data_IF_251427906918
#
_entry.id   IF_251427906918
#
_cell.length_a   1.000
_cell.length_b   1.000
_cell.length_c   1.000
_cell.angle_alpha   90.00
_cell.angle_beta   90.00
_cell.angle_gamma   90.00
#
_symmetry.space_group_name_H-M   'P 1'
#
loop_
_entity.id
_entity.type
_entity.pdbx_description
1 polymer ?
#
# COMPACT_ATOMS: atom_id res chain seq x y z
N UNK A 1 6.77 18.82 1.20
CA UNK A 1 5.41 18.75 1.53
C UNK A 1 4.76 19.08 2.65
N UNK A 2 3.84 19.56 2.88
CA UNK A 2 2.90 19.89 4.35
C UNK A 2 1.90 18.85 4.46
N UNK A 3 1.54 18.50 5.92
CA UNK A 3 0.73 17.27 6.15
C UNK A 3 -1.03 17.93 5.90
N UNK A 4 -1.28 19.08 5.38
CA UNK A 4 -2.34 19.45 4.66
C UNK A 4 -2.22 18.46 3.13
N UNK A 5 -1.38 18.50 2.25
CA UNK A 5 -1.32 17.52 0.90
C UNK A 5 -1.70 16.11 1.44
N UNK A 6 -0.92 15.27 2.13
CA UNK A 6 -0.62 14.17 2.25
C UNK A 6 -2.81 13.70 2.48
N UNK A 7 -3.21 14.73 3.65
CA UNK A 7 -4.66 14.38 3.81
C UNK A 7 -5.01 14.35 2.63
N UNK A 8 -5.33 15.33 1.64
CA UNK A 8 -6.02 15.72 0.28
C UNK A 8 -5.68 14.92 -0.19
N UNK A 9 -4.63 13.97 -0.61
CA UNK A 9 -3.75 13.16 -1.55
C UNK A 9 -4.69 12.12 -0.85
N UNK A 10 -4.71 11.54 0.29
CA UNK A 10 -5.35 10.17 0.96
C UNK A 10 -6.67 10.29 0.80
N UNK A 11 -7.60 11.61 0.72
CA UNK A 11 -8.74 11.79 0.66
C UNK A 11 -9.09 11.41 -0.82
N UNK A 12 -8.53 12.21 -1.75
CA UNK A 12 -8.68 12.08 -3.14
C UNK A 12 -8.21 10.70 -3.83
N UNK A 13 -7.80 9.95 -3.27
CA UNK A 13 -6.91 8.43 -3.45
C UNK A 13 -8.35 8.00 -3.28
N UNK A 14 -8.94 8.04 -2.09
CA UNK A 14 -9.71 7.22 -1.41
C UNK A 14 -11.19 7.29 -1.90
N UNK A 15 -11.65 8.90 -2.55
CA UNK A 15 -12.99 9.05 -2.44
C UNK A 15 -13.19 9.17 -4.39
N UNK A 16 -11.91 9.26 -4.83
CA UNK A 16 -12.24 10.19 -6.51
C UNK A 16 -10.60 9.05 -7.06
N UNK A 17 -10.28 7.96 -7.39
CA UNK A 17 -9.32 6.92 -7.50
C UNK A 17 -9.43 7.42 -9.25
N UNK A 18 -10.31 7.63 -9.66
CA UNK A 18 -10.21 7.74 -11.12
C UNK A 18 -9.79 9.11 -11.57
N UNK A 19 -10.56 10.47 -10.84
CA UNK A 19 -9.74 11.44 -10.85
C UNK A 19 -8.49 11.50 -10.49
N UNK A 20 -8.21 11.18 -9.56
CA UNK A 20 -6.80 10.95 -8.89
C UNK A 20 -5.85 10.88 -10.13
N UNK A 21 -6.36 9.46 -10.34
CA UNK A 21 -4.85 8.99 -11.50
C UNK A 21 -5.20 9.85 -12.75
N UNK A 22 -6.11 10.89 -13.07
CA UNK A 22 -6.00 11.15 -14.16
C UNK A 22 -5.29 12.80 -14.11
N UNK A 23 -5.05 13.01 -12.98
CA UNK A 23 -4.12 14.54 -12.42
C UNK A 23 -3.09 14.14 -12.43
N UNK A 24 -3.09 12.57 -11.68
CA UNK A 24 -1.81 12.37 -11.14
C UNK A 24 0.11 12.43 -12.58
N UNK A 25 -0.50 11.91 -13.25
CA UNK A 25 0.43 12.24 -14.59
C UNK A 25 1.13 13.29 -14.69
N UNK A 26 0.27 14.38 -14.22
CA UNK A 26 0.92 16.37 -14.27
C UNK A 26 1.51 16.12 -13.20
N UNK A 27 0.83 15.69 -12.36
CA UNK A 27 0.97 16.14 -10.62
C UNK A 27 2.44 16.01 -10.10
N UNK A 28 2.34 14.20 -10.16
CA UNK A 28 3.27 13.50 -9.57
C UNK A 28 4.68 12.99 -10.22
N UNK A 29 4.94 13.69 -11.60
CA UNK A 29 6.22 13.62 -11.94
C UNK A 29 7.31 13.81 -11.10
N UNK A 30 7.43 14.30 -10.16
CA UNK A 30 8.41 14.93 -9.45
C UNK A 30 8.97 14.66 -7.84
N UNK A 31 7.42 14.07 -7.54
CA UNK A 31 7.16 13.54 -6.73
C UNK A 31 7.57 12.56 -5.89
N UNK A 32 8.08 12.04 -5.08
CA UNK A 32 8.88 10.83 -4.80
C UNK A 32 7.81 10.19 -3.48
N UNK A 33 6.69 9.67 -4.63
CA UNK A 33 5.61 8.92 -3.77
C UNK A 33 5.87 7.91 -2.73
N UNK A 34 7.46 6.98 -2.71
CA UNK A 34 7.94 6.62 -1.72
C UNK A 34 8.10 7.27 -0.40
N UNK A 35 9.00 8.50 -0.93
CA UNK A 35 9.02 9.16 0.74
C UNK A 35 8.31 10.14 1.11
N UNK A 36 7.89 10.97 0.12
CA UNK A 36 6.88 12.10 0.17
C UNK A 36 5.79 11.72 0.46
N UNK A 37 4.79 9.92 0.26
CA UNK A 37 3.45 9.59 1.01
C UNK A 37 3.60 8.79 1.22
N UNK A 38 4.43 7.49 1.16
CA UNK A 38 4.12 5.96 1.31
C UNK A 38 5.09 6.11 2.97
N UNK A 39 5.57 6.64 2.97
CA UNK A 39 6.46 6.16 4.37
C UNK A 39 5.90 7.27 5.61
N UNK A 40 5.57 8.30 5.04
CA UNK A 40 4.65 9.37 6.50
C UNK A 40 3.25 8.41 6.56
N UNK A 41 2.90 8.15 5.91
CA UNK A 41 1.61 7.09 5.88
C UNK A 41 1.19 6.61 6.70
N UNK A 42 2.60 5.34 5.98
CA UNK A 42 2.70 4.15 7.27
C UNK A 42 2.78 3.96 8.66
N UNK A 43 3.65 5.75 8.51
CA UNK A 43 4.03 5.61 10.18
C UNK A 43 2.87 6.11 11.10
N UNK A 44 2.03 7.08 10.23
CA UNK A 44 0.77 7.67 10.67
C UNK A 44 0.17 6.40 11.16
N UNK A 45 -0.16 5.14 10.23
CA UNK A 45 -0.88 4.03 10.53
C UNK A 45 -0.37 2.90 12.07
N UNK A 46 1.14 3.36 11.97
CA UNK A 46 1.81 2.09 13.06
C UNK A 46 1.89 3.16 14.62
N UNK A 47 1.47 4.70 14.38
CA UNK A 47 1.07 5.54 15.29
C UNK A 47 -0.21 5.31 15.91
N UNK A 48 -1.05 5.44 14.84
CA UNK A 48 -2.89 4.91 15.69
C UNK A 48 -2.75 3.76 15.99
N UNK A 49 -1.30 2.60 16.14
CA UNK A 49 -2.17 1.41 16.86
C UNK A 49 -1.26 1.25 18.07
N UNK A 50 -0.48 2.64 18.63
CA UNK A 50 0.05 2.68 19.83
C UNK A 50 -0.95 2.59 21.22
N UNK A 51 -2.15 3.24 21.00
CA UNK A 51 -3.15 3.72 22.34
C UNK A 51 -3.86 2.17 22.47
N UNK A 52 -3.71 1.23 21.61
CA UNK A 52 -4.27 -0.04 21.78
C UNK A 52 -3.72 -1.07 22.40
N UNK A 53 -2.56 -0.79 22.60
CA UNK A 53 -1.04 -1.79 23.22
C UNK A 53 -0.71 -1.44 24.31
N UNK A 54 -1.20 -1.81 25.57
CA UNK A 54 -1.46 -0.99 26.77
C UNK A 54 0.37 -1.44 27.76
N UNK A 55 0.86 -1.46 26.87
CA UNK A 55 2.80 -2.11 26.76
C UNK A 55 3.50 -1.08 25.84
N UNK A 56 4.30 0.24 26.48
CA UNK A 56 5.04 1.46 25.38
C UNK A 56 5.78 0.69 24.78
N UNK A 57 6.95 0.03 25.82
CA UNK A 57 8.07 -1.08 24.79
C UNK A 57 7.40 -2.02 23.29
N UNK A 58 5.97 -2.72 23.76
CA UNK A 58 5.92 -3.95 22.98
C UNK A 58 5.55 -2.99 22.24
N UNK A 59 4.57 -2.14 22.30
CA UNK A 59 4.02 -0.99 21.15
C UNK A 59 4.72 -0.46 20.22
N UNK A 60 5.72 0.14 20.58
CA UNK A 60 7.19 0.52 19.93
C UNK A 60 7.98 -0.48 18.86
N UNK A 61 8.20 -1.97 19.75
CA UNK A 61 8.75 -3.26 18.71
C UNK A 61 7.53 -3.60 17.88
N UNK A 62 6.57 -3.18 17.76
CA UNK A 62 5.28 -3.57 17.39
C UNK A 62 5.51 -2.19 15.64
N UNK A 63 4.94 -1.22 15.94
CA UNK A 63 5.22 -0.07 14.92
C UNK A 63 6.59 -0.55 14.41
N UNK A 64 7.81 -0.73 14.89
CA UNK A 64 8.86 -0.86 13.91
C UNK A 64 8.79 -1.93 12.99
N UNK A 65 8.32 -2.88 13.54
CA UNK A 65 7.97 -4.24 12.87
C UNK A 65 7.29 -3.79 11.77
N UNK A 66 6.25 -3.46 11.92
CA UNK A 66 4.87 -3.26 10.99
C UNK A 66 5.63 -2.34 9.97
N UNK A 67 5.93 -1.80 10.05
CA UNK A 67 6.54 -0.39 9.18
C UNK A 67 7.78 -1.05 8.30
N UNK A 68 8.54 -2.20 8.64
CA UNK A 68 9.60 -2.72 8.04
C UNK A 68 9.03 -3.28 7.69
N UNK A 69 8.06 -4.47 7.27
CA UNK A 69 6.86 -5.47 6.92
C UNK A 69 6.30 -4.47 5.74
N UNK A 70 6.11 -3.44 5.58
CA UNK A 70 5.00 -3.15 5.04
C UNK A 70 6.13 -2.05 3.86
N UNK A 71 6.94 -1.53 4.07
CA UNK A 71 8.21 -1.38 3.17
C UNK A 71 8.67 -2.32 2.51
N UNK A 72 8.99 -3.36 2.93
CA UNK A 72 9.54 -4.96 2.56
C UNK A 72 8.39 -5.36 1.47
N UNK A 73 7.29 -4.99 1.73
CA UNK A 73 5.93 -5.54 1.06
C UNK A 73 5.73 -4.70 -0.46
N UNK A 74 6.02 -3.50 -0.15
CA UNK A 74 6.34 -2.66 -1.88
C UNK A 74 7.00 -2.77 -1.77
N UNK A 75 8.62 -2.67 -1.71
CA UNK A 75 10.04 -2.84 -2.26
C UNK A 75 9.58 -4.22 -3.48
N UNK A 76 8.83 -5.49 -2.28
CA UNK A 76 8.91 -7.39 -3.10
C UNK A 76 7.37 -6.30 -4.43
N UNK A 77 6.91 -6.27 -3.86
CA UNK A 77 5.56 -6.22 -5.19
C UNK A 77 6.44 -5.27 -6.04
N UNK A 78 7.19 -4.00 -6.26
CA UNK A 78 7.49 -3.29 -7.12
C UNK A 78 8.67 -4.11 -7.85
N UNK A 79 9.10 -4.90 -7.31
CA UNK A 79 9.87 -5.61 -7.82
C UNK A 79 9.42 -6.51 -8.47
N UNK A 80 8.47 -7.68 -7.98
CA UNK A 80 7.48 -8.43 -8.76
C UNK A 80 6.79 -7.98 -9.88
N UNK A 81 5.83 -6.67 -9.58
CA UNK A 81 5.53 -6.43 -10.80
C UNK A 81 6.07 -5.50 -12.14
N UNK A 82 7.47 -5.21 -12.00
CA UNK A 82 8.02 -4.32 -12.79
C UNK A 82 8.78 -6.07 -13.47
N UNK A 83 9.20 -6.83 -12.66
CA UNK A 83 9.74 -8.29 -13.49
C UNK A 83 8.61 -8.91 -14.45
N UNK A 84 7.34 -8.69 -14.17
CA UNK A 84 6.12 -9.15 -15.03
C UNK A 84 6.17 -8.17 -16.01
N UNK A 85 6.01 -6.58 -16.30
CA UNK A 85 5.89 -6.06 -17.11
C UNK A 85 7.03 -6.17 -18.31
N UNK A 86 8.07 -6.92 -18.22
CA UNK A 86 8.46 -7.27 -19.36
C UNK A 86 10.15 -6.91 -19.00
N UNK A 87 10.97 -7.35 -20.48
CA UNK A 87 12.46 -7.38 -20.36
C UNK A 87 12.96 -5.90 -20.47
N UNK A 88 12.18 -4.88 -21.25
CA UNK A 88 12.30 -3.82 -21.20
C UNK A 88 12.11 -2.50 -19.68
N UNK A 89 13.33 -2.96 -18.85
CA UNK A 89 13.58 -2.47 -17.24
C UNK A 89 13.92 -0.99 -17.84
N UNK A 90 13.46 -0.35 -18.26
CA UNK A 90 13.31 1.10 -18.22
C UNK A 90 13.16 2.09 -16.80
N UNK A 91 13.99 2.77 -16.08
CA UNK A 91 14.21 2.97 -14.52
C UNK A 91 12.43 4.05 -14.53
N UNK A 92 12.11 4.36 -15.57
CA UNK A 92 10.75 4.63 -15.74
C UNK A 92 9.32 4.07 -14.91
N UNK A 93 9.70 2.95 -16.07
CA UNK A 93 8.53 2.02 -15.49
C UNK A 93 8.62 1.09 -14.10
N UNK A 94 10.03 1.23 -13.38
CA UNK A 94 9.86 1.23 -12.15
C UNK A 94 9.32 2.14 -11.47
N UNK A 95 9.48 3.40 -11.74
CA UNK A 95 9.22 4.73 -10.76
C UNK A 95 7.59 4.05 -11.04
N UNK A 96 6.96 4.33 -12.16
CA UNK A 96 5.55 4.44 -12.71
C UNK A 96 4.77 3.36 -11.61
N UNK A 97 5.68 2.07 -11.76
CA UNK A 97 5.10 0.86 -10.82
C UNK A 97 4.89 1.09 -9.63
N UNK A 98 5.69 1.91 -8.98
CA UNK A 98 6.19 2.29 -7.16
C UNK A 98 5.18 3.15 -6.99
N UNK A 99 5.01 4.06 -7.57
CA UNK A 99 4.19 5.39 -7.26
C UNK A 99 2.61 4.67 -7.66
N UNK A 100 2.15 3.88 -8.51
CA UNK A 100 1.61 2.81 -8.81
C UNK A 100 0.65 2.34 -7.30
N UNK A 101 1.87 1.35 -6.95
CA UNK A 101 2.17 0.96 -5.88
C UNK A 101 1.99 2.20 -4.13
N UNK A 102 2.17 2.85 -4.27
CA UNK A 102 2.69 3.39 -2.84
C UNK A 102 1.24 4.22 -2.62
N UNK A 103 0.21 4.80 -3.94
CA UNK A 103 -1.00 5.06 -3.66
C UNK A 103 -1.91 3.92 -3.63
N UNK A 104 -1.68 2.67 -4.22
CA UNK A 104 -2.73 2.08 -4.01
C UNK A 104 -2.68 1.27 -3.27
N UNK A 105 -1.93 0.68 -1.94
CA UNK A 105 -2.10 -0.11 -1.00
C UNK A 105 -2.36 1.31 0.85
N UNK A 106 -2.76 2.57 0.04
CA UNK A 106 -3.44 2.90 1.38
C UNK A 106 -4.66 2.83 1.99
N UNK A 107 -5.66 2.05 1.03
CA UNK A 107 -6.50 1.00 1.93
C UNK A 107 -5.97 0.14 3.01
N UNK A 108 -4.89 -0.50 2.63
CA UNK A 108 -4.53 -1.83 3.34
C UNK A 108 -3.81 -0.80 4.71
N UNK A 109 -2.90 0.27 4.72
CA UNK A 109 -2.34 0.61 5.63
C UNK A 109 -3.42 1.53 6.67
N UNK A 110 -4.37 1.94 5.95
CA UNK A 110 -5.59 1.98 7.12
C UNK A 110 -6.45 1.55 7.81
N UNK A 111 -6.03 0.41 6.87
CA UNK A 111 -6.73 -0.89 7.98
C UNK A 111 -6.20 -1.59 8.89
N UNK A 112 -4.86 -1.50 8.73
CA UNK A 112 -3.99 -2.21 9.94
C UNK A 112 -3.97 -1.73 11.22
N UNK A 113 -4.71 -0.70 11.32
CA UNK A 113 -4.91 -0.43 13.39
C UNK A 113 -6.17 -1.19 13.36
N UNK A 114 -7.06 -1.58 12.54
CA UNK A 114 -8.66 -2.34 13.09
C UNK A 114 -7.67 -3.77 12.77
N UNK A 115 -6.84 -3.94 12.58
CA UNK A 115 -6.84 -5.61 12.89
C UNK A 115 -6.27 -6.28 14.52
N UNK A 116 -6.61 -5.55 15.51
CA UNK A 116 -7.03 -6.19 16.41
C UNK A 116 -8.78 -5.97 17.06
N UNK A 117 -9.29 -5.87 15.73
CA UNK A 117 -11.03 -6.38 16.02
C UNK A 117 -11.44 -7.45 15.99
N UNK A 118 -11.07 -8.44 16.81
CA UNK A 118 -11.15 -9.74 16.51
C UNK A 118 -11.68 -10.43 15.07
N UNK A 119 -12.50 -10.90 15.18
CA UNK A 119 -13.57 -11.49 13.43
C UNK A 119 -13.41 -10.90 12.36
N UNK A 120 -13.48 -8.94 13.05
CA UNK A 120 -13.60 -8.13 12.61
C UNK A 120 -13.07 -7.42 11.01
N UNK A 121 -11.29 -8.21 12.02
CA UNK A 121 -10.29 -7.63 10.86
C UNK A 121 -10.22 -8.24 9.75
N UNK A 122 -10.71 -9.63 9.08
CA UNK A 122 -11.02 -10.21 8.32
C UNK A 122 -11.70 -9.33 7.18
N UNK A 123 -12.72 -9.27 7.71
CA UNK A 123 -13.75 -8.33 6.89
C UNK A 123 -13.45 -6.91 6.48
N UNK A 124 -12.73 -6.21 7.05
CA UNK A 124 -11.74 -4.89 6.98
C UNK A 124 -10.03 -4.96 6.05
N UNK A 125 -9.87 -6.30 6.34
CA UNK A 125 -8.45 -6.53 5.51
C UNK A 125 -8.97 -7.11 4.24
N UNK A 126 -9.96 -7.92 4.04
CA UNK A 126 -10.67 -8.33 2.73
C UNK A 126 -11.38 -6.96 2.05
N UNK A 127 -11.83 -5.94 2.40
CA UNK A 127 -12.36 -4.68 1.76
C UNK A 127 -11.54 -3.86 1.14
N UNK A 128 -10.06 -3.56 1.97
CA UNK A 128 -8.61 -3.10 2.23
C UNK A 128 -8.39 -3.26 0.60
N UNK A 129 -8.24 -4.88 0.95
CA UNK A 129 -7.45 -5.78 -0.44
C UNK A 129 -8.25 -5.36 -1.46
N UNK A 130 -9.89 -5.23 -1.51
CA UNK A 130 -10.37 -5.09 -2.62
C UNK A 130 -10.20 -4.07 -3.40
N UNK A 131 -9.95 -2.57 -2.15
CA UNK A 131 -10.30 -1.78 -3.11
C UNK A 131 -8.63 -1.11 -3.58
N UNK A 132 -7.52 -1.55 -2.95
CA UNK A 132 -6.35 -1.70 -3.00
C UNK A 132 -6.27 -1.80 -4.67
N UNK A 133 -6.79 -3.04 -4.96
CA UNK A 133 -6.48 -3.09 -6.09
C UNK A 133 -7.20 -2.76 -7.38
N UNK A 134 -8.35 -2.47 -6.87
CA UNK A 134 -9.57 -1.35 -7.95
C UNK A 134 -8.40 0.34 -7.93
N UNK A 135 -7.77 0.54 -7.09
CA UNK A 135 -7.18 1.74 -7.01
C UNK A 135 -5.89 1.53 -7.98
N UNK A 136 -4.96 0.37 -7.76
CA UNK A 136 -4.03 0.09 -8.19
C UNK A 136 -4.47 -0.02 -10.18
N UNK A 137 -5.21 -0.93 -10.32
CA UNK A 137 -5.68 -1.03 -11.40
C UNK A 137 -6.40 0.46 -12.16
N UNK A 138 -6.50 1.07 -12.15
CA UNK A 138 -6.71 2.60 -12.58
C UNK A 138 -5.04 3.55 -12.22
N UNK A 139 -4.35 3.10 -11.50
CA UNK A 139 -3.16 3.65 -11.56
C UNK A 139 -2.12 2.92 -12.88
N UNK A 140 -2.50 1.27 -12.92
CA UNK A 140 -1.94 0.88 -13.87
C UNK A 140 -2.24 1.57 -15.32
N UNK A 141 -3.73 1.57 -15.31
CA UNK A 141 -4.35 1.83 -16.86
C UNK A 141 -3.73 3.73 -17.25
N UNK A 142 -3.57 4.29 -16.26
CA UNK A 142 -3.38 5.66 -16.39
C UNK A 142 -2.09 6.02 -16.30
N UNK A 143 -1.06 5.09 -16.06
CA UNK A 143 0.48 5.08 -15.52
C UNK A 143 1.76 4.78 -16.80
N UNK A 144 1.32 3.61 -16.79
CA UNK A 144 1.74 2.34 -18.09
C UNK A 144 0.98 2.47 -19.09
N UNK A 145 2.38 3.05 -19.62
CA UNK A 145 2.04 3.04 -21.67
C UNK A 145 2.25 1.70 -22.39
N UNK A 146 1.26 1.01 -22.05
CA UNK A 146 1.36 -0.52 -22.21
C UNK A 146 -0.08 -0.79 -23.49
N UNK A 147 0.10 -1.33 -24.20
CA UNK A 147 -1.15 -1.55 -24.98
C UNK A 147 -1.95 -2.44 -23.69
N UNK A 148 -3.29 -2.32 -23.84
CA UNK A 148 -4.50 -2.61 -23.36
C UNK A 148 -4.75 -3.80 -23.05
N UNK A 149 -4.49 -4.69 -23.74
CA UNK A 149 -4.12 -6.35 -23.57
C UNK A 149 -3.49 -6.63 -22.79
N UNK A 150 -2.07 -6.34 -22.92
CA UNK A 150 -0.91 -6.23 -21.24
C UNK A 150 -1.28 -5.90 -20.39
N UNK A 151 -1.41 -4.47 -20.40
CA UNK A 151 -2.22 -3.99 -19.16
C UNK A 151 -3.57 -4.55 -18.52
N UNK A 152 -4.49 -5.11 -18.92
CA UNK A 152 -5.40 -6.49 -18.23
C UNK A 152 -4.68 -7.69 -17.79
N UNK A 153 -3.84 -8.32 -18.09
CA UNK A 153 -2.77 -9.01 -18.51
C UNK A 153 -1.86 -8.98 -16.66
N UNK A 154 -1.32 -7.76 -16.94
CA UNK A 154 -0.43 -7.57 -15.57
C UNK A 154 -1.06 -7.18 -14.68
N UNK A 155 -2.57 -6.42 -14.36
CA UNK A 155 -3.52 -6.15 -13.60
C UNK A 155 -4.31 -6.99 -13.30
N UNK A 156 -4.25 -8.24 -13.57
CA UNK A 156 -5.26 -9.53 -13.00
C UNK A 156 -3.63 -10.10 -11.96
N UNK A 157 -2.48 -10.41 -12.64
CA UNK A 157 -1.45 -10.73 -12.04
C UNK A 157 -0.84 -10.16 -10.94
N UNK A 158 -0.66 -8.99 -10.89
CA UNK A 158 -0.49 -7.67 -10.02
C UNK A 158 -1.80 -7.80 -8.91
N UNK A 159 -2.57 -8.12 -9.21
CA UNK A 159 -3.76 -8.19 -8.25
C UNK A 159 -3.31 -9.16 -6.87
N UNK A 160 -3.11 -11.01 -8.09
CA UNK A 160 -3.28 -11.99 -7.28
C UNK A 160 -1.97 -11.82 -6.69
N UNK A 161 -0.69 -10.97 -6.97
CA UNK A 161 0.74 -10.97 -5.92
C UNK A 161 0.44 -10.08 -5.38
N UNK A 162 -0.36 -8.42 -5.23
CA UNK A 162 -1.07 -7.70 -4.28
C UNK A 162 -1.81 -8.68 -3.01
N UNK A 163 -2.67 -9.35 -3.62
CA UNK A 163 -3.37 -10.51 -2.50
C UNK A 163 -2.49 -10.98 -1.73
N UNK A 164 -1.88 -11.81 -2.41
CA UNK A 164 -0.69 -12.75 -2.02
C UNK A 164 -0.02 -12.07 -0.76
N UNK A 165 0.66 -11.17 -1.24
CA UNK A 165 2.20 -9.78 -0.34
C UNK A 165 0.82 -9.64 1.08
N UNK A 166 -0.32 -8.69 0.51
CA UNK A 166 -1.00 -8.41 1.67
C UNK A 166 -1.53 -9.20 2.89
N UNK A 167 -1.26 -10.27 2.30
CA UNK A 167 -2.36 -11.34 3.31
C UNK A 167 -0.94 -11.97 4.21
N UNK A 168 0.12 -12.09 3.33
CA UNK A 168 1.33 -12.58 4.22
C UNK A 168 1.35 -11.45 5.34
N UNK A 169 1.65 -10.21 4.92
CA UNK A 169 1.62 -8.95 5.68
C UNK A 169 1.05 -9.38 7.03
N UNK A 170 0.00 -9.39 6.73
CA UNK A 170 -1.47 -9.27 7.50
C UNK A 170 -1.31 -10.51 8.63
N UNK A 171 -1.06 -11.55 8.04
CA UNK A 171 -0.53 -12.88 8.53
C UNK A 171 0.30 -12.11 9.69
N UNK A 172 1.89 -12.06 8.98
CA UNK A 172 2.80 -12.03 10.21
C UNK A 172 2.50 -10.44 10.97
N UNK A 173 1.73 -9.78 10.70
CA UNK A 173 1.62 -8.16 11.49
C UNK A 173 0.44 -9.23 12.84
N UNK A 174 -0.39 -10.14 12.24
CA UNK A 174 -1.19 -10.35 13.23
C UNK A 174 -1.00 -11.55 14.45
N UNK A 175 0.20 -12.18 13.76
CA UNK A 175 0.76 -13.32 14.67
C UNK A 175 1.59 -12.61 14.98
N UNK A 176 2.29 -11.22 15.33
CA UNK A 176 3.72 -10.77 16.09
C UNK A 176 2.34 -10.23 17.09
N UNK A 177 1.46 -9.34 17.02
CA UNK A 177 0.54 -8.82 17.63
C UNK A 177 -0.38 -9.60 18.60
N UNK A 178 -0.58 -11.14 18.39
CA UNK A 178 -0.67 -12.17 19.17
C UNK A 178 0.42 -12.53 19.89
N UNK A 179 1.73 -13.14 19.10
CA UNK A 179 3.12 -13.02 20.27
C UNK A 179 3.48 -12.24 21.39
N UNK A 180 3.02 -10.77 20.96
CA UNK A 180 3.70 -9.80 21.76
C UNK A 180 2.44 -9.40 22.88
N UNK A 181 1.55 -9.89 22.81
CA UNK A 181 -0.09 -9.03 23.89
C UNK A 181 -0.45 -10.69 24.60
N UNK A 182 0.30 -11.60 24.28
CA UNK A 182 -0.05 -13.36 24.93
C UNK A 182 0.83 -13.60 26.10
N UNK A 183 1.52 -12.77 26.37
CA UNK A 183 2.81 -12.35 27.73
C UNK A 183 2.53 -11.38 28.65
#
# INVERSE_FOLDING_TARGET
MGLNWLFTTIISVLVQPEAFWKDAKEQLGEVNAMRDYATPLITIAQLCKLPFIGVPRMAMLLAIAGFVIDVSVLYLLSGAIGSLAGPDRSDALHVDVMTVLCFSLTPVWLAEPFYILGVWRWLVMAAALLYAVLIARFGMHALLDLESAKIEALSKKSGVLMATATFISFMLIGGLIRFLTSI
#
